data_IF_655556644992
#
_entry.id   IF_655556644992
#
_cell.length_a   1.000
_cell.length_b   1.000
_cell.length_c   1.000
_cell.angle_alpha   90.00
_cell.angle_beta   90.00
_cell.angle_gamma   90.00
#
_symmetry.space_group_name_H-M   'P 1'
#
loop_
_entity.id
_entity.type
_entity.pdbx_description
1 polymer ?
#
# COMPACT_ATOMS: atom_id res chain seq x y z
N UNK A 1 -6.14 -32.90 -15.99
CA UNK A 1 -7.15 -31.91 -16.86
C UNK A 1 -7.44 -30.73 -16.15
N UNK A 2 -6.69 -29.73 -15.82
CA UNK A 2 -6.71 -28.13 -14.93
C UNK A 2 -8.11 -27.68 -15.22
N UNK A 3 -9.34 -27.53 -14.31
CA UNK A 3 -10.25 -26.93 -14.41
C UNK A 3 -10.04 -25.52 -14.13
N UNK A 4 -10.22 -24.79 -15.70
CA UNK A 4 -9.74 -23.00 -15.67
C UNK A 4 -11.31 -22.54 -14.83
N UNK A 5 -10.78 -22.00 -13.73
CA UNK A 5 -11.58 -21.29 -13.07
C UNK A 5 -12.34 -20.18 -13.74
N UNK A 6 -13.20 -20.40 -14.24
CA UNK A 6 -13.99 -18.87 -14.67
C UNK A 6 -14.08 -17.62 -13.75
N UNK A 7 -13.13 -16.93 -13.94
CA UNK A 7 -13.31 -15.40 -13.41
C UNK A 7 -14.65 -14.78 -14.13
N UNK A 8 -15.57 -15.01 -13.67
CA UNK A 8 -16.90 -13.85 -14.23
C UNK A 8 -16.53 -13.15 -13.03
N UNK A 9 -16.24 -12.19 -13.48
CA UNK A 9 -16.64 -10.56 -12.85
C UNK A 9 -16.29 -9.12 -13.79
N UNK A 10 -16.11 -9.31 -15.27
CA UNK A 10 -15.94 -7.80 -15.82
C UNK A 10 -17.05 -6.66 -15.18
N UNK A 11 -16.62 -5.96 -14.15
CA UNK A 11 -17.64 -4.57 -14.08
C UNK A 11 -18.29 -3.89 -15.14
N UNK A 12 -18.95 -3.97 -15.53
CA UNK A 12 -19.86 -2.66 -16.48
C UNK A 12 -19.05 -1.45 -15.84
N UNK A 13 -18.00 -1.00 -17.08
CA UNK A 13 -18.07 0.36 -16.96
C UNK A 13 -19.09 1.64 -16.69
N UNK A 14 -19.07 2.43 -15.86
CA UNK A 14 -19.70 3.64 -15.55
C UNK A 14 -20.41 4.08 -17.03
N UNK A 15 -21.89 4.10 -17.21
CA UNK A 15 -22.17 4.44 -18.40
C UNK A 15 -22.44 5.98 -18.66
N UNK A 16 -22.66 6.78 -17.71
CA UNK A 16 -22.39 8.31 -18.06
C UNK A 16 -22.55 8.83 -16.35
N UNK A 17 -22.59 10.57 -16.58
CA UNK A 17 -22.54 11.08 -15.22
C UNK A 17 -24.44 11.20 -15.51
N UNK A 18 -25.09 11.50 -14.21
CA UNK A 18 -26.53 11.26 -13.83
C UNK A 18 -26.58 13.29 -14.31
N UNK A 19 -27.48 13.45 -15.24
CA UNK A 19 -28.00 14.98 -15.09
C UNK A 19 -29.37 15.20 -14.71
N UNK A 20 -30.35 14.55 -13.79
CA UNK A 20 -31.25 14.95 -13.23
C UNK A 20 -30.70 15.37 -12.06
N UNK A 21 -31.85 16.29 -11.45
CA UNK A 21 -31.55 17.35 -9.68
C UNK A 21 -30.97 19.04 -10.30
N UNK A 22 -31.20 18.93 -9.21
CA UNK A 22 -30.57 20.62 -9.05
C UNK A 22 -29.07 20.41 -8.22
N UNK A 23 -27.86 21.58 -9.16
CA UNK A 23 -26.87 21.24 -8.54
C UNK A 23 -26.59 22.21 -6.98
N UNK A 24 -25.60 21.24 -6.25
CA UNK A 24 -25.29 21.80 -4.92
C UNK A 24 -23.55 21.13 -4.48
N UNK A 25 -22.92 22.00 -3.79
CA UNK A 25 -21.67 22.13 -3.32
C UNK A 25 -21.48 21.17 -2.13
N UNK A 26 -20.44 20.30 -2.73
CA UNK A 26 -20.33 18.99 -1.37
C UNK A 26 -19.06 19.23 -1.26
N UNK A 27 -18.43 18.76 -0.08
CA UNK A 27 -16.84 18.99 0.63
C UNK A 27 -17.35 17.65 0.88
N UNK A 28 -16.22 16.70 0.74
CA UNK A 28 -15.69 15.09 0.61
C UNK A 28 -14.59 15.08 1.90
N UNK A 29 -14.54 14.13 2.79
CA UNK A 29 -13.34 14.07 3.44
C UNK A 29 -11.96 12.88 2.26
N UNK A 30 -12.28 13.54 0.71
CA UNK A 30 -11.06 12.97 0.08
C UNK A 30 -10.22 13.70 -0.45
N UNK A 31 -8.74 14.02 -0.26
CA UNK A 31 -7.80 14.16 -0.67
C UNK A 31 -7.36 14.46 -1.83
N UNK A 32 -7.01 14.41 -2.93
CA UNK A 32 -6.54 14.16 -3.97
C UNK A 32 -4.78 14.04 -3.97
N UNK A 33 -4.34 12.98 -4.37
CA UNK A 33 -2.77 12.73 -4.46
C UNK A 33 -2.21 12.99 -5.70
N UNK A 34 -1.71 14.07 -5.50
CA UNK A 34 -1.59 15.04 -6.78
C UNK A 34 -0.71 14.44 -7.51
N UNK A 35 0.82 13.81 -7.07
CA UNK A 35 1.75 12.99 -7.39
C UNK A 35 2.12 11.92 -6.95
N UNK A 36 2.16 11.34 -7.55
CA UNK A 36 2.78 9.52 -7.63
C UNK A 36 3.59 9.24 -8.23
N UNK A 37 4.83 8.62 -7.39
CA UNK A 37 6.25 8.71 -7.90
C UNK A 37 6.36 7.16 -8.98
N UNK A 38 6.43 7.82 -10.03
CA UNK A 38 6.64 6.44 -11.14
C UNK A 38 7.80 5.67 -11.37
N UNK A 39 8.43 5.57 -9.92
CA UNK A 39 9.62 4.73 -9.52
C UNK A 39 8.94 3.09 -8.92
N UNK A 40 9.69 2.41 -9.00
CA UNK A 40 9.84 1.15 -9.14
C UNK A 40 9.76 0.70 -7.23
N UNK A 41 8.54 0.78 -6.78
CA UNK A 41 8.61 0.12 -5.28
C UNK A 41 8.96 -1.44 -5.20
N UNK A 42 10.38 -1.73 -4.13
CA UNK A 42 10.30 -3.07 -4.03
C UNK A 42 9.45 -3.55 -3.06
N UNK A 43 8.85 -4.70 -3.05
CA UNK A 43 8.13 -5.27 -2.38
C UNK A 43 9.27 -6.31 -1.82
N UNK A 44 9.26 -6.35 -0.21
CA UNK A 44 10.33 -8.04 0.68
C UNK A 44 8.91 -8.48 1.38
N UNK A 45 8.94 -9.73 1.39
CA UNK A 45 8.61 -10.74 2.74
C UNK A 45 9.23 -10.14 3.37
N UNK A 46 8.65 -9.99 5.11
CA UNK A 46 9.66 -10.21 6.54
C UNK A 46 8.95 -11.31 7.37
N UNK A 47 9.78 -12.25 8.01
CA UNK A 47 9.70 -12.87 9.15
C UNK A 47 9.94 -12.38 10.42
N UNK A 48 9.34 -11.53 11.17
CA UNK A 48 9.75 -11.26 12.54
C UNK A 48 9.72 -12.36 13.56
N UNK A 49 10.56 -13.00 14.07
CA UNK A 49 10.84 -14.15 14.71
C UNK A 49 11.27 -13.84 16.59
N UNK A 50 11.04 -14.48 17.48
CA UNK A 50 9.36 -14.89 17.51
C UNK A 50 8.19 -13.95 17.61
N UNK A 51 6.69 -14.59 17.04
CA UNK A 51 5.38 -14.21 17.03
C UNK A 51 5.46 -12.92 18.61
N UNK A 52 5.49 -11.95 18.03
CA UNK A 52 4.82 -11.11 18.98
C UNK A 52 3.71 -10.26 18.55
N UNK A 53 3.18 -9.56 19.28
CA UNK A 53 2.11 -8.50 19.44
C UNK A 53 2.57 -7.30 18.22
N UNK A 54 1.63 -7.09 17.62
CA UNK A 54 2.11 -5.55 16.38
C UNK A 54 2.40 -4.74 16.91
N UNK A 55 2.07 -3.94 18.14
CA UNK A 55 2.57 -2.83 18.26
C UNK A 55 4.30 -2.60 18.81
N UNK A 56 4.52 -4.37 19.14
CA UNK A 56 5.85 -4.62 18.52
C UNK A 56 7.09 -4.68 17.89
N UNK A 57 6.11 -5.65 16.76
CA UNK A 57 6.45 -5.48 15.55
C UNK A 57 7.11 -4.19 14.66
N UNK A 58 6.48 -3.06 15.24
CA UNK A 58 6.42 -1.78 14.74
C UNK A 58 7.53 -1.10 15.57
N UNK A 59 7.43 -1.64 16.86
CA UNK A 59 9.15 -0.63 17.37
C UNK A 59 10.56 -1.26 16.80
N UNK A 60 9.84 -2.99 16.60
CA UNK A 60 11.62 -3.87 16.25
C UNK A 60 11.73 -3.40 14.65
N UNK A 61 10.89 -3.15 13.49
CA UNK A 61 10.78 -2.77 12.69
C UNK A 61 11.48 -1.42 12.67
N UNK A 62 11.03 -0.18 12.91
CA UNK A 62 11.29 0.80 13.14
C UNK A 62 12.76 1.27 13.91
N UNK A 63 13.05 0.26 15.16
CA UNK A 63 15.13 0.15 15.35
C UNK A 63 15.66 -0.48 14.29
N UNK A 64 15.05 -1.60 13.62
CA UNK A 64 15.98 -2.20 12.19
C UNK A 64 16.13 -1.06 11.42
N UNK A 65 14.99 0.00 10.59
CA UNK A 65 15.16 1.06 10.15
C UNK A 65 16.46 2.07 11.11
N UNK A 66 16.17 2.41 12.25
CA UNK A 66 17.05 3.26 12.78
C UNK A 66 19.01 2.73 12.61
N UNK A 67 18.86 1.67 13.01
CA UNK A 67 19.91 1.15 13.20
C UNK A 67 20.94 0.68 11.90
N UNK A 68 19.86 0.30 10.42
CA UNK A 68 20.75 -0.23 9.46
C UNK A 68 20.41 1.00 8.48
N UNK A 69 19.97 1.78 8.44
CA UNK A 69 19.46 2.91 7.64
C UNK A 69 20.65 3.20 6.24
N UNK A 70 21.96 3.78 7.21
CA UNK A 70 23.33 4.23 6.45
C UNK A 70 23.63 2.54 5.77
N UNK A 71 23.23 1.74 6.25
CA UNK A 71 24.36 0.59 5.54
C UNK A 71 23.03 -0.24 4.56
N UNK A 72 22.68 -0.96 5.32
CA UNK A 72 22.07 -1.74 4.34
C UNK A 72 21.01 -1.28 3.36
N UNK A 73 20.42 -0.49 4.03
CA UNK A 73 19.09 -0.09 3.79
C UNK A 73 19.51 0.94 2.72
N UNK A 74 20.62 1.92 2.20
CA UNK A 74 21.31 2.80 1.54
C UNK A 74 20.86 4.18 1.72
N UNK A 75 20.23 4.40 2.95
CA UNK A 75 19.51 5.76 3.25
C UNK A 75 18.13 5.74 2.76
N UNK A 76 17.51 4.36 2.34
CA UNK A 76 15.94 4.11 2.58
C UNK A 76 15.14 4.65 3.85
N UNK A 77 13.93 4.87 3.38
CA UNK A 77 12.68 4.98 4.32
C UNK A 77 11.66 3.90 3.95
N UNK A 78 12.12 2.74 4.37
CA UNK A 78 10.76 1.56 4.14
C UNK A 78 9.26 1.58 4.79
N UNK A 79 8.58 1.36 4.64
CA UNK A 79 6.97 1.83 5.33
C UNK A 79 6.65 -0.11 5.41
N UNK A 80 6.13 -0.08 6.48
CA UNK A 80 6.06 -1.66 7.20
C UNK A 80 4.47 -1.94 7.47
N UNK A 81 3.41 -3.00 6.98
CA UNK A 81 2.59 -3.22 7.06
C UNK A 81 2.12 -4.45 7.98
N UNK A 82 2.90 -4.50 9.03
CA UNK A 82 2.94 -5.91 9.85
C UNK A 82 3.00 -7.20 9.10
N UNK A 83 3.57 -7.54 7.89
CA UNK A 83 4.12 -8.87 7.30
C UNK A 83 4.79 -8.54 6.51
N UNK A 84 4.94 -7.20 5.51
CA UNK A 84 5.68 -7.26 4.77
C UNK A 84 6.40 -5.46 4.31
N UNK A 85 7.45 -5.58 4.18
CA UNK A 85 7.49 -4.12 3.46
C UNK A 85 7.77 -3.73 2.58
N UNK A 86 7.38 -2.63 2.08
CA UNK A 86 8.31 -1.72 1.12
C UNK A 86 8.72 -0.75 0.58
N UNK A 87 9.41 -0.17 -0.10
CA UNK A 87 10.33 0.78 -0.25
C UNK A 87 10.90 1.12 -1.92
N UNK A 88 11.27 2.03 -2.05
CA UNK A 88 11.25 2.89 -3.42
C UNK A 88 13.14 2.68 -3.76
N UNK A 89 13.62 2.14 -4.76
CA UNK A 89 14.68 1.74 -5.12
C UNK A 89 15.30 2.79 -6.22
#
# INVERSE_FOLDING_TARGET
MEEATFQITQFVLRPDIGDEGSNIRVRTNFFEVTNMQDTNISHYDVTITPTVPKRLNWKVFNRFVEQYREEALGGARPVFDELSISYDV
#
